data_IF_838453737300
#
_entry.id   IF_838453737300
#
_cell.length_a   1.000
_cell.length_b   1.000
_cell.length_c   1.000
_cell.angle_alpha   90.00
_cell.angle_beta   90.00
_cell.angle_gamma   90.00
#
_symmetry.space_group_name_H-M   'P 1'
#
loop_
_entity.id
_entity.type
_entity.pdbx_description
1 polymer ?
#
# COMPACT_ATOMS: atom_id res chain seq x y z
N UNK A 1 0.52 15.98 4.55
CA UNK A 1 1.87 15.77 4.97
C UNK A 1 3.05 15.32 3.66
N UNK A 2 2.82 13.91 3.14
CA UNK A 2 3.93 13.86 2.32
C UNK A 2 3.74 14.40 1.05
N UNK A 3 2.93 15.09 0.40
CA UNK A 3 3.07 16.28 -0.99
C UNK A 3 3.43 16.72 -0.54
N UNK A 4 3.54 17.78 0.55
CA UNK A 4 4.10 18.87 1.37
C UNK A 4 6.22 19.10 1.25
N UNK A 5 6.06 17.52 2.07
CA UNK A 5 7.13 17.01 1.93
C UNK A 5 8.06 16.96 0.58
N UNK A 6 7.16 16.23 -0.34
CA UNK A 6 7.90 15.97 -1.61
C UNK A 6 8.00 17.43 -2.30
N UNK A 7 7.33 18.65 -2.35
CA UNK A 7 7.43 19.63 -2.84
C UNK A 7 8.64 20.64 -2.18
N UNK A 8 8.62 20.49 -0.62
CA UNK A 8 9.77 21.34 -0.04
C UNK A 8 11.23 20.49 -0.30
N UNK A 9 10.94 19.10 -0.81
CA UNK A 9 12.11 18.45 -1.15
C UNK A 9 12.35 18.60 -2.95
N UNK A 10 11.82 19.60 -3.29
CA UNK A 10 12.42 19.53 -4.56
C UNK A 10 11.37 18.80 -6.05
N UNK A 11 10.40 17.84 -5.15
CA UNK A 11 10.22 17.28 -5.81
C UNK A 11 8.55 17.15 -6.31
N UNK A 12 7.73 17.67 -7.61
CA UNK A 12 6.45 18.03 -7.72
C UNK A 12 5.89 16.56 -8.23
N UNK A 13 4.61 16.17 -7.34
CA UNK A 13 4.24 14.78 -7.07
C UNK A 13 2.48 15.14 -8.68
N UNK A 14 3.06 14.21 -9.66
CA UNK A 14 2.21 14.29 -10.90
C UNK A 14 1.17 13.33 -11.01
N UNK A 15 1.30 12.37 -9.82
CA UNK A 15 0.02 11.31 -9.99
C UNK A 15 -0.16 10.66 -8.47
N UNK A 16 -1.49 10.20 -7.84
CA UNK A 16 -1.57 9.91 -6.49
C UNK A 16 -2.47 8.82 -6.60
N UNK A 17 -2.37 7.71 -6.77
CA UNK A 17 -3.37 6.79 -6.43
C UNK A 17 -3.69 5.89 -5.19
N UNK A 18 -4.29 5.47 -4.94
CA UNK A 18 -5.30 4.92 -3.56
C UNK A 18 -4.98 3.37 -4.22
N UNK A 19 -4.16 2.80 -3.17
CA UNK A 19 -3.88 1.01 -3.07
C UNK A 19 -5.13 0.61 -2.09
N UNK A 20 -5.68 1.28 -1.25
CA UNK A 20 -6.51 0.66 -0.05
C UNK A 20 -7.30 -0.59 -0.26
N UNK A 21 -8.33 -1.05 -1.09
CA UNK A 21 -8.58 -2.16 -1.53
C UNK A 21 -7.78 -2.92 -1.75
N UNK A 22 -6.58 -2.82 -2.44
CA UNK A 22 -5.88 -3.64 -2.60
C UNK A 22 -5.10 -4.71 -1.44
N UNK A 23 -4.66 -3.58 -0.60
CA UNK A 23 -4.25 -4.02 0.62
C UNK A 23 -4.83 -4.75 1.47
N UNK A 24 -6.47 -4.17 1.58
CA UNK A 24 -7.37 -5.00 2.50
C UNK A 24 -7.37 -6.70 1.57
N UNK A 25 -7.32 -6.60 0.60
CA UNK A 25 -7.21 -7.97 -0.11
C UNK A 25 -6.08 -8.88 0.34
N UNK A 26 -4.77 -7.69 0.20
CA UNK A 26 -3.78 -8.38 0.21
C UNK A 26 -3.64 -9.03 2.29
N UNK A 27 -4.02 -8.49 2.82
CA UNK A 27 -4.35 -9.14 4.19
C UNK A 27 -5.37 -10.20 4.33
N UNK A 28 -6.50 -9.95 4.10
CA UNK A 28 -7.44 -11.04 3.91
C UNK A 28 -6.63 -12.43 3.56
N UNK A 29 -5.84 -12.54 2.57
CA UNK A 29 -5.35 -13.56 1.74
C UNK A 29 -4.03 -14.19 2.91
N UNK A 30 -2.97 -13.08 3.69
CA UNK A 30 -2.28 -13.24 4.33
C UNK A 30 -2.92 -13.77 5.91
N UNK A 31 -3.64 -12.91 6.27
CA UNK A 31 -4.84 -13.77 7.58
C UNK A 31 -5.04 -15.62 7.21
N UNK A 32 -5.50 -15.46 6.10
CA UNK A 32 -6.37 -17.03 5.93
C UNK A 32 -5.38 -17.73 5.53
N UNK A 33 -4.20 -17.76 4.85
CA UNK A 33 -2.47 -17.90 5.12
C UNK A 33 -2.14 -18.71 6.37
N UNK A 34 -1.92 -17.39 7.28
CA UNK A 34 -1.60 -17.69 8.40
C UNK A 34 -2.36 -18.80 9.52
N UNK A 35 -3.91 -18.58 9.06
CA UNK A 35 -4.72 -19.26 10.29
C UNK A 35 -4.27 -20.95 9.75
N UNK A 36 -4.46 -20.93 8.20
CA UNK A 36 -4.52 -22.07 7.71
C UNK A 36 -2.86 -22.99 8.24
N UNK A 37 -1.49 -22.41 8.39
CA UNK A 37 -0.96 -22.49 8.94
C UNK A 37 -0.42 -22.66 10.05
N UNK A 38 -1.03 -22.55 11.26
CA UNK A 38 -0.79 -21.86 12.16
C UNK A 38 -0.08 -22.54 13.50
N UNK A 39 -0.66 -23.74 13.17
CA UNK A 39 0.60 -25.10 14.00
C UNK A 39 2.03 -24.94 13.49
N UNK A 40 2.44 -24.97 12.54
CA UNK A 40 4.12 -24.89 12.18
C UNK A 40 4.78 -23.81 12.61
N UNK A 41 3.76 -22.33 12.10
CA UNK A 41 4.15 -21.26 12.60
C UNK A 41 4.47 -20.96 14.31
N UNK A 42 3.68 -21.31 14.78
CA UNK A 42 3.15 -21.56 16.25
C UNK A 42 4.78 -22.42 16.64
N UNK A 43 5.00 -23.36 15.93
CA UNK A 43 6.04 -24.33 16.56
C UNK A 43 7.45 -23.39 16.43
N UNK A 44 7.74 -22.57 15.18
CA UNK A 44 8.56 -21.94 14.64
C UNK A 44 8.92 -21.01 15.16
N UNK A 45 8.43 -19.92 15.56
CA UNK A 45 8.19 -18.73 15.87
C UNK A 45 7.85 -18.70 17.57
N UNK A 46 7.47 -19.77 18.62
CA UNK A 46 6.88 -19.40 19.98
C UNK A 46 5.72 -18.97 19.74
N UNK A 47 4.78 -19.05 21.29
CA UNK A 47 3.65 -18.56 21.41
C UNK A 47 3.44 -16.85 20.90
N UNK A 48 4.34 -16.26 21.87
CA UNK A 48 4.53 -14.67 21.72
C UNK A 48 4.35 -14.03 20.67
N UNK A 49 5.34 -14.40 19.44
CA UNK A 49 5.31 -14.04 18.21
C UNK A 49 4.04 -14.69 17.63
N UNK A 50 3.76 -15.53 17.78
CA UNK A 50 2.65 -16.15 16.82
C UNK A 50 1.35 -15.33 16.92
N UNK A 51 1.37 -15.39 18.64
CA UNK A 51 -0.21 -14.02 18.92
C UNK A 51 -0.10 -12.54 18.38
N UNK A 52 1.07 -11.69 18.34
CA UNK A 52 1.20 -10.71 17.98
C UNK A 52 0.95 -11.03 16.31
N UNK A 53 1.57 -11.42 15.55
CA UNK A 53 1.19 -11.60 14.34
C UNK A 53 -0.08 -11.65 14.30
N UNK A 54 -0.80 -12.71 14.75
CA UNK A 54 -2.22 -12.98 14.59
C UNK A 54 -3.07 -11.93 14.76
N UNK A 55 -2.94 -11.11 15.69
CA UNK A 55 -3.43 -9.62 16.16
C UNK A 55 -3.09 -8.24 14.76
N UNK A 56 -1.93 -8.41 14.81
CA UNK A 56 -1.63 -7.42 13.94
C UNK A 56 -2.16 -7.93 12.60
N UNK A 57 -2.18 -9.06 11.65
CA UNK A 57 -2.99 -9.23 10.61
C UNK A 57 -4.25 -8.81 10.84
N UNK A 58 -4.70 -9.00 11.72
CA UNK A 58 -6.70 -9.35 11.49
C UNK A 58 -6.58 -7.57 12.26
N UNK A 59 -5.57 -7.23 13.19
CA UNK A 59 -6.22 -5.46 13.08
C UNK A 59 -5.62 -5.08 12.10
N UNK A 60 -4.68 -4.36 11.30
CA UNK A 60 -4.50 -4.05 9.97
C UNK A 60 -6.46 -4.56 8.88
N UNK A 61 -6.22 -5.95 8.68
CA UNK A 61 -7.25 -6.07 7.60
C UNK A 61 -8.37 -4.94 8.12
N UNK A 62 -8.66 -4.83 9.75
CA UNK A 62 -9.99 -4.02 10.21
C UNK A 62 -9.62 -3.06 9.35
N UNK A 63 -8.57 -2.04 10.06
CA UNK A 63 -8.07 -1.09 10.04
C UNK A 63 -8.23 -0.29 8.65
N UNK A 64 -7.80 -1.42 7.28
CA UNK A 64 -7.84 -0.56 5.93
C UNK A 64 -9.16 -0.87 4.99
N UNK A 65 -10.17 -1.76 5.88
CA UNK A 65 -11.29 -2.59 5.54
C UNK A 65 -12.36 -0.54 5.81
N UNK A 66 -12.01 -0.29 7.09
CA UNK A 66 -12.81 1.02 8.17
C UNK A 66 -12.10 2.32 7.49
N UNK A 67 -11.34 2.54 6.59
CA UNK A 67 -11.10 3.28 5.94
C UNK A 67 -10.39 4.71 7.48
N UNK A 68 -9.67 3.61 8.44
CA UNK A 68 -9.21 4.29 9.51
C UNK A 68 -7.22 4.08 9.11
N UNK A 69 -7.29 3.70 8.01
CA UNK A 69 -5.72 3.71 6.98
C UNK A 69 -5.77 3.73 5.89
N UNK A 70 -4.66 4.13 4.99
CA UNK A 70 -4.79 4.19 3.92
C UNK A 70 -3.16 4.12 2.94
N UNK A 71 -3.21 3.49 1.54
CA UNK A 71 -1.75 3.03 1.10
C UNK A 71 -1.93 4.16 -0.43
N UNK A 72 -0.96 4.94 -0.46
CA UNK A 72 -1.03 5.82 -1.26
C UNK A 72 0.44 5.61 -2.15
N UNK A 73 0.00 5.37 -3.81
CA UNK A 73 1.22 5.39 -4.62
C UNK A 73 1.53 6.59 -4.85
N UNK A 74 2.68 7.27 -4.63
CA UNK A 74 3.09 9.14 -5.32
C UNK A 74 4.05 9.02 -6.20
N UNK A 75 3.39 9.42 -7.24
CA UNK A 75 4.82 9.42 -8.40
C UNK A 75 4.97 11.11 -8.45
N UNK A 76 6.10 11.03 -8.73
CA UNK A 76 6.91 12.58 -8.67
C UNK A 76 8.10 12.77 -9.78
N UNK A 77 8.31 14.01 -9.98
CA UNK A 77 9.53 14.58 -11.03
C UNK A 77 9.97 15.52 -10.50
N UNK A 78 11.43 15.73 -10.49
CA UNK A 78 12.13 16.98 -10.23
C UNK A 78 11.35 18.31 -10.48
N UNK A 79 11.39 18.88 -9.45
CA UNK A 79 10.28 20.46 -9.37
C UNK A 79 11.24 21.40 -10.25
N UNK A 80 10.40 22.54 -11.05
CA UNK A 80 11.29 22.80 -11.98
C UNK A 80 10.93 23.04 -13.09
N UNK A 81 10.64 21.88 -13.79
CA UNK A 81 10.16 21.94 -14.74
C UNK A 81 9.27 22.09 -15.75
N UNK A 82 9.39 22.00 -17.42
CA UNK A 82 8.20 22.77 -17.97
C UNK A 82 7.07 21.63 -17.99
N UNK A 83 5.74 22.31 -17.96
CA UNK A 83 4.75 21.53 -17.91
C UNK A 83 4.40 20.82 -19.30
N UNK A 84 5.25 21.12 -20.31
CA UNK A 84 5.19 20.62 -21.69
C UNK A 84 5.83 19.22 -21.78
N UNK A 85 6.70 18.68 -20.50
CA UNK A 85 7.44 17.55 -20.18
C UNK A 85 6.24 16.81 -19.56
N UNK A 86 4.71 16.69 -19.73
CA UNK A 86 4.15 16.09 -18.59
C UNK A 86 3.03 15.24 -19.56
N UNK A 87 3.06 14.09 -19.86
CA UNK A 87 2.05 13.61 -20.95
C UNK A 87 0.32 13.96 -20.52
N UNK A 88 -0.56 14.19 -21.71
CA UNK A 88 -1.43 14.86 -21.04
C UNK A 88 -2.39 13.83 -20.62
N UNK A 89 -2.12 12.31 -20.33
CA UNK A 89 -2.97 11.16 -20.22
C UNK A 89 -2.53 10.02 -19.48
N UNK A 90 -3.03 9.17 -18.21
CA UNK A 90 -2.31 8.30 -17.56
C UNK A 90 -2.06 6.86 -18.64
N UNK A 91 -2.64 7.13 -19.74
CA UNK A 91 -2.73 5.90 -20.53
C UNK A 91 -1.76 5.13 -20.56
N UNK A 92 -0.35 5.33 -20.76
CA UNK A 92 0.88 4.33 -20.56
C UNK A 92 1.02 3.44 -19.46
N UNK A 93 0.54 3.97 -17.86
CA UNK A 93 0.54 3.10 -17.24
C UNK A 93 -0.54 2.21 -16.94
N UNK A 94 -1.76 2.03 -17.80
CA UNK A 94 -2.66 0.99 -18.13
C UNK A 94 -2.38 -0.04 -19.55
N UNK A 95 -2.47 -1.12 -18.81
CA UNK A 95 -2.22 -2.18 -20.42
C UNK A 95 -3.18 -2.43 -21.06
N UNK A 96 -3.30 -1.89 -22.53
CA UNK A 96 -4.53 -1.73 -23.16
C UNK A 96 -4.92 -3.70 -23.43
N UNK A 97 -6.13 -3.83 -22.74
CA UNK A 97 -7.19 -4.51 -23.21
C UNK A 97 -7.53 -4.94 -24.57
N UNK A 98 -7.71 -5.25 -25.44
CA UNK A 98 -8.31 -5.44 -26.57
C UNK A 98 -10.03 -5.83 -26.53
#
# INVERSE_FOLDING_TARGET
>A
MALEAAQRGGLEAIDVESLRRHYVRTLEIWTQNFEKHSAEILKMVGEEKFRIWRVYLAGCAYTFEHDDASIYQIVCRKAGRSAQELPWSRHYMYIQSD
#
